data_IF_893013176702
#
_entry.id   IF_893013176702
#
_cell.length_a   1.000
_cell.length_b   1.000
_cell.length_c   1.000
_cell.angle_alpha   90.00
_cell.angle_beta   90.00
_cell.angle_gamma   90.00
#
_symmetry.space_group_name_H-M   'P 1'
#
loop_
_entity.id
_entity.type
_entity.pdbx_description
1 polymer ?
#
# COMPACT_ATOMS: atom_id res chain seq x y z
N UNK A 1 1.55 23.33 -0.01
CA UNK A 1 3.02 23.48 0.41
C UNK A 1 4.41 22.26 0.38
N UNK A 2 3.49 21.06 1.05
CA UNK A 2 4.36 19.63 0.53
C UNK A 2 5.20 19.82 -0.94
N UNK A 3 4.18 19.46 -1.45
CA UNK A 3 4.47 19.43 -2.91
C UNK A 3 5.81 20.37 -3.67
N UNK A 4 5.54 21.50 -3.18
CA UNK A 4 7.08 22.56 -3.16
C UNK A 4 8.13 22.03 -2.46
N UNK A 5 8.20 21.87 -1.46
CA UNK A 5 9.29 21.23 -0.45
C UNK A 5 9.64 20.04 -0.86
N UNK A 6 8.65 19.09 -1.33
CA UNK A 6 9.18 18.08 -2.30
C UNK A 6 9.79 18.14 -3.45
N UNK A 7 9.96 19.26 -4.29
CA UNK A 7 10.57 19.37 -5.59
C UNK A 7 11.52 20.28 -5.14
N UNK A 8 12.05 20.95 -3.90
CA UNK A 8 13.47 21.34 -3.58
C UNK A 8 14.27 20.14 -3.40
N UNK A 9 13.39 19.23 -2.40
CA UNK A 9 14.36 17.80 -2.08
C UNK A 9 15.14 17.00 -3.05
N UNK A 10 13.98 16.92 -3.66
CA UNK A 10 14.28 16.32 -5.12
C UNK A 10 15.49 16.73 -5.78
N UNK A 11 15.85 18.17 -6.15
CA UNK A 11 16.76 19.12 -6.76
C UNK A 11 17.78 18.86 -6.05
N UNK A 12 18.13 19.31 -4.78
CA UNK A 12 19.05 19.15 -3.84
C UNK A 12 19.81 17.83 -3.78
N UNK A 13 19.23 16.88 -4.08
CA UNK A 13 19.61 15.77 -3.90
C UNK A 13 20.23 15.24 -5.29
N UNK A 14 19.30 16.03 -6.75
CA UNK A 14 20.30 15.49 -7.91
C UNK A 14 21.58 16.50 -8.02
N UNK A 15 21.68 17.62 -7.37
CA UNK A 15 22.64 18.44 -7.57
C UNK A 15 23.59 17.56 -6.55
N UNK A 16 23.36 17.01 -5.53
CA UNK A 16 24.60 16.29 -4.28
C UNK A 16 25.39 14.88 -5.27
N UNK A 17 24.25 14.83 -6.55
CA UNK A 17 24.99 13.26 -7.02
C UNK A 17 24.11 12.30 -6.76
N UNK A 18 23.29 12.50 -6.00
CA UNK A 18 22.18 11.28 -5.71
C UNK A 18 20.76 11.30 -6.37
N UNK A 19 20.67 11.06 -7.66
CA UNK A 19 19.53 11.39 -8.34
C UNK A 19 18.10 10.27 -7.66
N UNK A 20 17.22 10.70 -7.79
CA UNK A 20 16.33 9.85 -6.86
C UNK A 20 15.25 9.26 -7.78
N UNK A 21 15.06 7.89 -8.21
CA UNK A 21 14.54 6.99 -9.49
C UNK A 21 12.93 7.01 -8.66
N UNK A 22 12.99 6.76 -7.59
CA UNK A 22 11.07 6.21 -6.80
C UNK A 22 10.81 7.39 -5.93
N UNK A 23 9.51 8.04 -5.67
CA UNK A 23 8.92 8.71 -4.91
C UNK A 23 7.87 7.60 -4.81
N UNK A 24 8.03 7.36 -3.37
CA UNK A 24 7.09 6.09 -2.05
C UNK A 24 6.19 7.33 -1.95
N UNK A 25 4.73 7.15 -1.90
CA UNK A 25 3.58 8.58 -1.32
C UNK A 25 2.29 7.48 -1.38
N UNK A 26 1.45 8.55 -1.12
CA UNK A 26 -0.36 8.64 -1.45
C UNK A 26 -0.39 8.12 -2.58
N UNK A 27 -2.24 8.42 -2.54
CA UNK A 27 -2.56 8.53 -3.75
C UNK A 27 -2.34 9.64 -4.69
N UNK A 28 -1.87 10.77 -4.50
CA UNK A 28 -1.55 12.05 -4.83
C UNK A 28 -0.62 12.29 -5.52
N UNK A 29 -0.69 12.81 -6.49
CA UNK A 29 0.14 12.78 -7.75
C UNK A 29 0.72 13.67 -7.79
N UNK A 30 0.17 15.12 -7.11
CA UNK A 30 0.63 16.37 -7.48
C UNK A 30 2.20 16.60 -7.43
N UNK A 31 2.88 15.69 -6.27
CA UNK A 31 4.47 16.12 -6.34
C UNK A 31 5.12 15.63 -7.73
N UNK A 32 4.70 14.71 -8.12
CA UNK A 32 5.33 14.21 -9.77
C UNK A 32 4.74 14.93 -10.73
N UNK A 33 3.46 15.72 -11.04
CA UNK A 33 3.41 16.57 -12.35
C UNK A 33 3.83 17.67 -12.00
N UNK A 34 3.94 18.27 -10.63
CA UNK A 34 5.63 19.34 -10.48
C UNK A 34 6.69 19.30 -10.47
N UNK A 35 7.22 17.92 -10.20
CA UNK A 35 8.19 17.43 -10.56
C UNK A 35 9.16 17.68 -12.19
N UNK A 36 7.72 16.97 -12.70
CA UNK A 36 8.07 17.08 -14.35
C UNK A 36 7.96 18.54 -14.75
N UNK A 37 7.16 19.43 -14.79
CA UNK A 37 6.82 20.78 -14.96
C UNK A 37 7.84 21.77 -14.41
N UNK A 38 8.29 21.47 -13.56
CA UNK A 38 9.53 22.34 -13.03
C UNK A 38 10.86 22.19 -12.83
N UNK A 39 11.31 20.56 -13.21
CA UNK A 39 12.16 20.39 -13.17
C UNK A 39 12.95 19.46 -14.82
N UNK A 40 11.42 19.13 -15.17
CA UNK A 40 11.70 18.10 -16.20
C UNK A 40 11.95 16.80 -15.67
N UNK A 41 11.99 16.14 -14.29
CA UNK A 41 12.46 15.00 -13.89
C UNK A 41 11.20 13.99 -14.20
N UNK A 42 11.17 12.98 -14.70
CA UNK A 42 10.42 12.04 -14.63
C UNK A 42 10.45 10.85 -13.57
N UNK A 43 9.80 10.65 -12.35
CA UNK A 43 10.54 9.61 -11.18
C UNK A 43 8.94 8.61 -11.46
N UNK A 44 9.41 7.52 -10.81
CA UNK A 44 8.47 6.11 -10.99
C UNK A 44 7.62 6.40 -9.61
N UNK A 45 6.21 6.11 -9.58
CA UNK A 45 5.65 6.45 -8.34
C UNK A 45 5.71 5.14 -7.66
N UNK A 46 5.69 4.74 -6.19
CA UNK A 46 5.38 3.17 -5.51
C UNK A 46 4.23 4.32 -4.69
N UNK A 47 3.48 3.42 -4.06
CA UNK A 47 2.48 3.40 -3.11
C UNK A 47 3.25 2.69 -1.84
N UNK A 48 2.45 3.80 -0.87
CA UNK A 48 3.04 3.48 0.38
C UNK A 48 2.38 2.40 0.89
N UNK A 49 2.96 0.91 1.34
CA UNK A 49 2.03 -0.25 1.40
C UNK A 49 1.66 0.25 3.07
N UNK A 50 2.68 0.70 3.54
CA UNK A 50 2.39 1.28 5.33
C UNK A 50 0.75 1.44 5.62
N UNK A 51 0.80 2.74 4.58
CA UNK A 51 -0.44 4.17 3.96
C UNK A 51 -1.75 2.79 3.72
N UNK A 52 -1.53 2.27 3.04
CA UNK A 52 -2.73 1.31 2.35
C UNK A 52 -3.03 -0.13 3.55
N UNK A 53 -1.97 -0.73 4.10
CA UNK A 53 -2.12 -1.37 5.42
C UNK A 53 -3.11 -0.48 6.35
N UNK A 54 -2.66 0.74 6.63
CA UNK A 54 -3.01 1.53 8.19
C UNK A 54 -4.56 1.92 7.34
N UNK A 55 -4.74 2.29 6.33
CA UNK A 55 -6.26 2.48 6.01
C UNK A 55 -7.11 1.40 6.26
N UNK A 56 -6.27 0.25 5.81
CA UNK A 56 -7.13 -1.04 5.51
C UNK A 56 -7.58 -1.20 6.88
N UNK A 57 -6.71 -0.95 7.92
CA UNK A 57 -6.97 -1.61 9.52
C UNK A 57 -8.40 -0.34 10.01
N UNK A 58 -7.74 0.59 9.80
CA UNK A 58 -8.53 2.09 10.16
C UNK A 58 -10.24 1.16 9.74
N UNK A 59 -9.90 0.86 8.81
CA UNK A 59 -11.47 0.77 8.26
C UNK A 59 -12.27 -0.40 8.54
N UNK A 60 -11.59 -1.70 8.64
CA UNK A 60 -12.24 -2.73 9.37
C UNK A 60 -12.36 -2.85 11.18
N UNK A 61 -11.50 -1.38 12.25
CA UNK A 61 -12.27 -0.98 12.88
C UNK A 61 -13.40 -0.19 13.14
N UNK A 62 -13.22 0.90 12.03
CA UNK A 62 -14.79 1.36 11.22
C UNK A 62 -15.79 0.46 11.51
N UNK A 63 -15.60 -0.47 10.30
CA UNK A 63 -17.06 -1.60 10.27
C UNK A 63 -17.01 -2.22 12.10
N UNK A 64 -16.58 -2.57 12.83
CA UNK A 64 -15.98 -2.88 14.17
C UNK A 64 -17.30 -2.07 15.02
N UNK A 65 -17.09 -0.90 15.04
CA UNK A 65 -18.03 0.02 15.56
C UNK A 65 -19.00 0.14 14.69
N UNK A 66 -19.84 -0.67 14.06
CA UNK A 66 -21.04 0.37 13.19
C UNK A 66 -22.21 -1.20 13.87
N UNK A 67 -23.49 -0.79 13.92
CA UNK A 67 -24.04 -1.26 15.20
C UNK A 67 -24.50 -2.82 14.05
N UNK A 68 -24.62 -4.14 15.12
CA UNK A 68 -25.01 -5.62 14.06
C UNK A 68 -23.26 -5.80 13.76
N UNK A 69 -22.46 -5.43 13.76
CA UNK A 69 -21.50 -5.78 13.25
C UNK A 69 -20.56 -6.49 14.25
N UNK A 70 -20.29 -8.16 13.73
CA UNK A 70 -19.16 -9.00 15.23
C UNK A 70 -17.97 -9.26 14.57
N UNK A 71 -16.96 -8.32 14.31
CA UNK A 71 -15.57 -8.26 13.93
C UNK A 71 -14.32 -8.86 14.90
N UNK A 72 -13.84 -9.39 15.07
CA UNK A 72 -13.22 -9.71 16.45
C UNK A 72 -11.87 -8.66 16.26
N UNK A 73 -10.77 -8.50 17.28
CA UNK A 73 -9.85 -7.70 17.34
C UNK A 73 -8.77 -9.45 16.70
N UNK A 74 -8.90 -10.05 16.98
CA UNK A 74 -8.01 -11.31 16.25
C UNK A 74 -8.43 -11.55 14.72
N UNK A 75 -9.55 -11.11 14.55
CA UNK A 75 -9.57 -11.16 12.89
C UNK A 75 -9.05 -10.27 12.31
N UNK A 76 -9.16 -8.75 13.01
CA UNK A 76 -9.25 -8.15 12.05
C UNK A 76 -7.17 -8.07 11.90
N UNK A 77 -6.48 -8.69 12.91
CA UNK A 77 -5.07 -8.59 13.23
C UNK A 77 -4.64 -10.06 12.42
N UNK A 78 -5.53 -10.69 11.73
CA UNK A 78 -5.17 -11.86 10.94
C UNK A 78 -5.62 -11.28 9.50
N UNK A 79 -6.47 -10.41 8.93
CA UNK A 79 -6.57 -9.99 8.00
C UNK A 79 -5.37 -8.77 7.66
N UNK A 80 -4.77 -8.12 8.51
CA UNK A 80 -3.58 -7.54 8.35
C UNK A 80 -2.27 -8.00 8.09
N UNK A 81 -1.91 -9.24 8.76
CA UNK A 81 -1.21 -10.18 8.31
C UNK A 81 -1.49 -10.69 6.99
N UNK A 82 -2.49 -10.96 6.49
CA UNK A 82 -2.67 -11.85 5.02
C UNK A 82 -2.35 -10.48 3.97
N UNK A 83 -2.92 -9.32 4.32
CA UNK A 83 -2.68 -8.00 3.51
C UNK A 83 -1.08 -8.21 3.38
N UNK A 84 -0.66 -7.91 4.38
CA UNK A 84 0.81 -7.74 3.94
C UNK A 84 2.12 -9.02 3.41
N UNK A 85 1.10 -10.06 3.72
CA UNK A 85 1.50 -11.73 3.00
C UNK A 85 1.52 -11.03 2.00
N UNK A 86 0.10 -10.96 1.36
CA UNK A 86 0.26 -10.35 -0.33
C UNK A 86 1.09 -9.57 -0.82
N UNK A 87 1.44 -8.38 -0.16
CA UNK A 87 2.40 -7.39 -0.72
C UNK A 87 3.51 -7.27 -0.55
N UNK A 88 4.16 -9.04 -0.01
CA UNK A 88 5.26 -9.17 0.31
C UNK A 88 5.77 -10.09 -0.78
N UNK A 89 4.97 -11.05 -1.08
CA UNK A 89 4.77 -12.53 -2.23
C UNK A 89 4.62 -12.09 -3.24
N UNK A 90 3.76 -11.21 -3.61
CA UNK A 90 3.70 -10.44 -5.35
C UNK A 90 4.54 -9.04 -5.40
N UNK A 91 5.52 -9.25 -5.23
CA UNK A 91 6.10 -8.00 -5.58
C UNK A 91 6.63 -8.18 -7.20
N UNK A 92 5.76 -7.25 -7.90
CA UNK A 92 6.15 -7.37 -9.12
C UNK A 92 5.53 -8.25 -10.31
N UNK A 93 4.23 -8.70 -9.22
CA UNK A 93 3.56 -10.04 -10.05
C UNK A 93 1.95 -9.33 -9.49
N UNK A 94 1.54 -8.96 -10.46
CA UNK A 94 0.09 -8.40 -10.40
C UNK A 94 -0.86 -9.14 -10.12
N UNK A 95 -0.71 -10.70 -11.11
CA UNK A 95 -1.87 -11.78 -11.04
C UNK A 95 -2.11 -12.35 -10.08
N UNK A 96 -0.90 -12.10 -9.18
CA UNK A 96 -0.77 -12.99 -7.95
C UNK A 96 -1.06 -12.38 -6.87
N UNK A 97 -1.30 -11.10 -6.93
CA UNK A 97 -1.12 -9.79 -6.29
C UNK A 97 -2.62 -9.86 -6.02
N UNK A 98 -3.04 -10.12 -7.13
CA UNK A 98 -4.94 -9.99 -7.32
C UNK A 98 -6.01 -11.26 -7.04
N UNK A 99 -5.38 -12.21 -7.18
CA UNK A 99 -5.66 -13.64 -6.46
C UNK A 99 -5.55 -13.67 -5.31
N UNK A 100 -4.39 -13.48 -4.53
CA UNK A 100 -3.92 -13.68 -3.35
C UNK A 100 -5.12 -12.15 -2.27
N UNK A 101 -5.25 -11.33 -2.92
CA UNK A 101 -6.35 -10.22 -2.47
C UNK A 101 -7.68 -10.82 -1.98
N UNK A 102 -8.15 -11.30 -3.34
CA UNK A 102 -9.70 -12.83 -3.50
C UNK A 102 -9.41 -13.12 -2.67
N UNK A 103 -8.76 -13.83 -2.61
CA UNK A 103 -8.39 -15.05 -1.53
C UNK A 103 -8.47 -14.60 0.08
N UNK A 104 -8.06 -13.60 0.72
CA UNK A 104 -8.04 -12.99 1.74
C UNK A 104 -9.37 -13.83 2.59
N UNK A 105 -10.42 -12.89 2.33
CA UNK A 105 -11.91 -12.87 3.31
C UNK A 105 -12.11 -14.69 3.21
N UNK A 106 -12.32 -15.17 1.55
CA UNK A 106 -12.30 -16.65 1.52
C UNK A 106 -12.00 -17.37 2.53
N UNK A 107 -10.72 -17.24 3.31
CA UNK A 107 -9.49 -17.84 3.78
C UNK A 107 -9.86 -17.35 5.16
N UNK A 108 -10.22 -16.23 5.43
CA UNK A 108 -10.81 -16.01 6.76
C UNK A 108 -11.59 -16.84 7.42
N UNK A 109 -12.84 -17.16 6.75
CA UNK A 109 -14.07 -17.63 7.07
C UNK A 109 -14.34 -19.18 6.48
N UNK A 110 -13.29 -19.73 6.00
CA UNK A 110 -13.04 -21.07 5.86
C UNK A 110 -13.65 -21.46 4.43
N UNK A 111 -13.93 -20.80 3.63
CA UNK A 111 -13.91 -21.16 1.96
C UNK A 111 -12.57 -21.96 1.49
N UNK A 112 -13.41 -22.98 0.81
CA UNK A 112 -11.82 -23.61 0.15
C UNK A 112 -11.55 -23.17 -1.04
N UNK A 113 -10.66 -21.95 -1.43
CA UNK A 113 -10.09 -21.01 -2.17
C UNK A 113 -8.28 -21.54 -2.05
N UNK A 114 -7.30 -21.47 -3.37
CA UNK A 114 -6.12 -21.47 -3.19
C UNK A 114 -5.66 -20.52 -2.93
N UNK A 115 -5.22 -20.73 -1.35
CA UNK A 115 -3.96 -20.08 -0.94
C UNK A 115 -2.87 -20.93 -0.50
N UNK A 116 -1.46 -20.39 -0.58
CA UNK A 116 -0.59 -21.24 0.28
C UNK A 116 -0.72 -21.31 1.31
N UNK A 117 -0.06 -22.84 2.03
CA UNK A 117 -0.31 -23.24 3.47
C UNK A 117 0.76 -22.64 4.11
N UNK A 118 1.46 -21.57 3.90
CA UNK A 118 2.41 -21.06 5.24
C UNK A 118 1.32 -20.05 5.86
N UNK A 119 -0.32 -19.63 6.15
CA UNK A 119 -0.23 -18.64 6.72
C UNK A 119 -1.12 -19.55 8.26
N UNK A 120 -0.77 -20.46 8.28
CA UNK A 120 -1.28 -21.32 9.43
C UNK A 120 -0.03 -20.89 10.59
#
# INVERSE_FOLDING_TARGET
MEATSGVKGVKELSEQGTPVEYLEGDGDNTLISKLKSDLNVTMKKRFDKNLVVKNFTKSLYKLKSEKGMKISKATITHLEKCLKYAFSKNKGDATGMEENLKGIVPHQFGDPQPMPSTLL
#
